data_IF_999114260286
#
_entry.id   IF_999114260286
#
_cell.length_a   1.000
_cell.length_b   1.000
_cell.length_c   1.000
_cell.angle_alpha   90.00
_cell.angle_beta   90.00
_cell.angle_gamma   90.00
#
_symmetry.space_group_name_H-M   'P 1'
#
loop_
_entity.id
_entity.type
_entity.pdbx_description
1 polymer ?
#
# COMPACT_ATOMS: atom_id res chain seq x y z
N UNK A 1 -5.54 -8.00 4.58
CA UNK A 1 -4.82 -8.23 5.61
C UNK A 1 -3.58 -9.60 5.46
N UNK A 2 -3.85 -10.14 4.85
CA UNK A 2 -2.53 -11.30 3.83
C UNK A 2 -1.67 -10.79 3.69
N UNK A 3 -1.35 -9.80 2.65
CA UNK A 3 -0.28 -8.98 2.06
C UNK A 3 0.49 -8.26 3.19
N UNK A 4 -0.05 -7.97 4.12
CA UNK A 4 0.57 -7.28 5.37
C UNK A 4 1.26 -8.05 6.35
N UNK A 5 0.52 -9.54 6.19
CA UNK A 5 1.50 -10.92 7.64
C UNK A 5 2.10 -10.99 6.54
N UNK A 6 2.53 -11.02 5.60
CA UNK A 6 3.59 -11.28 3.97
C UNK A 6 4.47 -10.38 4.56
N UNK A 7 4.15 -9.27 4.39
CA UNK A 7 5.10 -8.27 4.09
C UNK A 7 6.05 -7.79 5.15
N UNK A 8 5.41 -8.34 6.39
CA UNK A 8 5.62 -8.14 8.06
C UNK A 8 6.19 -9.29 8.44
N UNK A 9 6.04 -10.46 7.93
CA UNK A 9 7.81 -11.99 7.79
C UNK A 9 8.66 -12.15 7.23
N UNK A 10 8.70 -11.38 5.69
CA UNK A 10 9.87 -10.47 5.00
C UNK A 10 10.48 -9.25 5.91
N UNK A 11 9.95 -8.34 6.78
CA UNK A 11 10.48 -7.70 7.46
C UNK A 11 10.32 -6.62 6.29
N UNK A 12 9.70 -6.50 5.77
CA UNK A 12 9.89 -5.08 4.45
C UNK A 12 8.12 -4.72 4.68
N UNK A 13 8.19 -3.64 3.33
CA UNK A 13 7.20 -3.08 3.14
C UNK A 13 6.06 -3.61 1.95
N UNK A 14 4.41 -3.60 2.38
CA UNK A 14 3.96 -4.44 1.28
C UNK A 14 3.92 -3.89 0.16
N UNK A 15 4.24 -2.84 -0.05
CA UNK A 15 4.41 -2.11 -1.76
C UNK A 15 5.78 -2.16 -2.16
N UNK A 16 6.39 -2.71 -1.62
CA UNK A 16 7.79 -3.36 -2.10
C UNK A 16 7.57 -4.83 -2.74
N UNK A 17 6.70 -5.30 -1.95
CA UNK A 17 6.21 -6.79 -2.92
C UNK A 17 5.12 -6.40 -4.18
N UNK A 18 4.73 -5.47 -3.67
CA UNK A 18 3.14 -5.48 -4.61
C UNK A 18 3.03 -3.44 -4.64
N UNK A 19 3.68 -2.94 -5.83
CA UNK A 19 4.11 -1.73 -5.75
C UNK A 19 2.73 -1.30 -6.57
N UNK A 20 2.47 -2.56 -7.41
CA UNK A 20 1.15 -1.76 -8.40
C UNK A 20 -0.09 -1.49 -7.32
N UNK A 21 -0.36 -1.88 -5.70
CA UNK A 21 -1.08 -1.74 -5.36
C UNK A 21 -1.18 -0.34 -4.72
N UNK A 22 -0.50 -0.34 -4.44
CA UNK A 22 -0.04 1.06 -3.63
C UNK A 22 1.17 2.35 -4.24
N UNK A 23 1.47 1.95 -5.17
CA UNK A 23 2.11 2.72 -6.42
C UNK A 23 0.70 3.46 -7.33
N UNK A 24 0.69 4.41 -7.74
CA UNK A 24 -0.27 5.02 -8.89
C UNK A 24 0.69 4.62 -10.29
N UNK A 25 0.50 3.74 -11.29
CA UNK A 25 1.39 3.50 -12.52
C UNK A 25 1.78 4.25 -13.36
N UNK A 26 1.36 5.24 -13.32
CA UNK A 26 1.16 6.35 -14.39
C UNK A 26 2.38 7.46 -13.20
N UNK A 27 1.86 7.92 -12.05
CA UNK A 27 2.85 8.92 -11.68
C UNK A 27 3.80 8.22 -11.02
N UNK A 28 3.54 7.05 -10.30
CA UNK A 28 4.69 6.36 -9.06
C UNK A 28 4.59 6.52 -7.90
N UNK A 29 3.63 7.88 -7.29
CA UNK A 29 3.11 8.33 -6.13
C UNK A 29 2.27 7.64 -5.73
N UNK A 30 2.12 7.65 -3.81
CA UNK A 30 1.62 6.46 -3.73
C UNK A 30 0.33 7.14 -2.89
N UNK A 31 -0.36 6.05 -3.04
CA UNK A 31 -1.56 5.74 -2.99
C UNK A 31 -2.35 6.04 -2.25
N UNK A 32 -2.29 7.56 -1.63
CA UNK A 32 -3.11 7.87 -0.27
C UNK A 32 -5.14 7.67 -0.44
N UNK A 33 -4.93 6.43 0.01
CA UNK A 33 -6.67 6.45 0.40
C UNK A 33 -7.09 6.44 1.55
N UNK A 34 -6.43 7.28 2.78
CA UNK A 34 -6.90 7.81 3.82
C UNK A 34 -7.60 9.28 3.35
N UNK A 35 -7.80 9.63 2.46
CA UNK A 35 -8.40 10.79 2.02
C UNK A 35 -9.98 10.45 1.89
N UNK A 36 -10.71 9.29 1.62
CA UNK A 36 -11.28 8.72 1.80
C UNK A 36 -12.48 8.16 2.88
N UNK A 37 -11.28 8.67 4.07
CA UNK A 37 -12.31 8.44 5.40
C UNK A 37 -13.13 9.88 5.70
N UNK A 38 -14.08 9.41 5.40
CA UNK A 38 -15.28 10.76 5.33
C UNK A 38 -15.10 10.85 7.38
N UNK A 39 -14.56 11.93 7.65
CA UNK A 39 -14.65 12.16 8.85
C UNK A 39 -15.88 12.79 8.99
N UNK A 40 -16.47 11.70 10.26
CA UNK A 40 -18.12 12.11 11.24
C UNK A 40 -17.63 13.68 11.95
#
# INVERSE_FOLDING_TARGET
>A
KGEQIIAQALETQPWVIWPSRYFDPVTNEFIDRSLLIRKK
#
